data_IF_927790255208
#
_entry.id   IF_927790255208
#
_cell.length_a   1.000
_cell.length_b   1.000
_cell.length_c   1.000
_cell.angle_alpha   90.00
_cell.angle_beta   90.00
_cell.angle_gamma   90.00
#
_symmetry.space_group_name_H-M   'P 1'
#
loop_
_entity.id
_entity.type
_entity.pdbx_description
1 polymer ?
#
# COMPACT_ATOMS: atom_id res chain seq x y z
N UNK A 1 25.87 -77.77 -18.66
CA UNK A 1 26.26 -76.86 -17.72
C UNK A 1 26.49 -75.58 -18.66
N UNK A 2 25.38 -74.53 -18.39
CA UNK A 2 25.81 -73.43 -19.03
C UNK A 2 25.85 -72.02 -17.86
N UNK A 3 27.42 -71.51 -18.21
CA UNK A 3 27.60 -70.79 -17.81
C UNK A 3 27.21 -68.96 -17.81
N UNK A 4 26.76 -68.58 -16.76
CA UNK A 4 26.22 -67.43 -17.07
C UNK A 4 27.07 -66.16 -16.91
N UNK A 5 27.87 -65.64 -17.59
CA UNK A 5 28.78 -64.39 -17.31
C UNK A 5 27.78 -62.87 -17.27
N UNK A 6 27.47 -62.84 -15.98
CA UNK A 6 27.09 -61.28 -15.54
C UNK A 6 27.66 -60.39 -16.11
N UNK A 7 27.78 -59.73 -16.77
CA UNK A 7 28.71 -58.30 -17.84
C UNK A 7 27.98 -57.05 -16.41
N UNK A 8 28.70 -56.67 -15.39
CA UNK A 8 29.11 -55.74 -14.92
C UNK A 8 28.77 -54.41 -15.73
N UNK A 9 27.89 -53.65 -16.22
CA UNK A 9 28.29 -51.79 -16.74
C UNK A 9 28.07 -51.57 -16.06
N UNK A 10 29.33 -50.92 -15.60
CA UNK A 10 30.45 -49.94 -14.98
C UNK A 10 29.55 -48.63 -15.52
N UNK A 11 28.80 -48.04 -15.36
CA UNK A 11 27.97 -46.83 -16.05
C UNK A 11 26.90 -46.02 -15.35
N UNK A 12 27.70 -45.78 -13.96
CA UNK A 12 27.33 -45.12 -13.36
C UNK A 12 27.98 -44.15 -12.00
N UNK A 13 29.31 -43.44 -12.80
CA UNK A 13 30.46 -42.68 -11.21
C UNK A 13 30.74 -41.49 -12.57
N UNK A 14 29.75 -40.82 -13.17
CA UNK A 14 29.96 -39.31 -13.40
C UNK A 14 29.35 -38.56 -11.73
N UNK A 15 30.80 -38.69 -11.05
CA UNK A 15 30.25 -37.13 -10.16
C UNK A 15 30.66 -35.94 -10.66
N UNK A 16 29.06 -35.43 -11.13
CA UNK A 16 29.32 -34.03 -11.56
C UNK A 16 29.57 -33.56 -10.27
N UNK A 17 30.92 -33.09 -10.29
CA UNK A 17 31.20 -31.80 -9.13
C UNK A 17 31.16 -30.82 -9.84
N UNK A 18 30.08 -30.12 -9.51
CA UNK A 18 30.01 -28.72 -9.62
C UNK A 18 30.83 -27.82 -8.98
N UNK A 19 31.83 -26.87 -9.60
CA UNK A 19 32.57 -26.45 -8.62
C UNK A 19 32.08 -25.43 -7.75
N UNK A 20 32.52 -25.43 -6.53
CA UNK A 20 32.07 -24.92 -5.44
C UNK A 20 31.65 -23.10 -5.97
N UNK A 21 32.70 -22.68 -6.63
CA UNK A 21 32.50 -21.35 -6.78
C UNK A 21 31.56 -20.39 -7.77
N UNK A 22 30.52 -21.68 -8.54
CA UNK A 22 29.41 -21.39 -9.04
C UNK A 22 28.15 -21.12 -8.62
N UNK A 23 28.09 -22.30 -7.16
CA UNK A 23 26.75 -21.95 -6.50
C UNK A 23 26.60 -20.45 -6.00
N UNK A 24 27.52 -19.52 -5.37
CA UNK A 24 26.97 -18.09 -5.07
C UNK A 24 25.92 -17.23 -6.91
N UNK A 25 26.75 -17.69 -7.45
CA UNK A 25 25.82 -17.26 -9.21
C UNK A 25 25.05 -17.85 -9.50
N UNK A 26 24.21 -18.85 -9.22
CA UNK A 26 23.46 -19.77 -9.36
C UNK A 26 22.51 -19.35 -8.17
N UNK A 27 22.52 -18.78 -6.95
CA UNK A 27 21.58 -18.53 -6.16
C UNK A 27 21.68 -17.18 -6.57
N UNK A 28 22.48 -16.06 -6.65
CA UNK A 28 21.90 -14.62 -7.49
C UNK A 28 21.26 -14.69 -8.39
N UNK A 29 21.55 -15.64 -9.44
CA UNK A 29 20.43 -15.66 -10.61
C UNK A 29 18.70 -15.90 -10.16
N UNK A 30 19.16 -17.39 -9.54
CA UNK A 30 17.29 -17.45 -8.89
C UNK A 30 17.08 -16.18 -8.03
N UNK A 31 17.63 -15.45 -7.32
CA UNK A 31 17.11 -14.56 -6.72
C UNK A 31 16.49 -12.88 -7.31
N UNK A 32 16.90 -13.31 -8.37
CA UNK A 32 16.46 -12.18 -9.64
C UNK A 32 15.77 -12.60 -10.65
N UNK A 33 15.54 -14.25 -11.07
CA UNK A 33 14.43 -15.12 -11.57
C UNK A 33 13.18 -14.26 -10.54
N UNK A 34 13.34 -14.35 -9.26
CA UNK A 34 11.69 -14.52 -8.42
C UNK A 34 11.48 -12.60 -8.81
N UNK A 35 12.40 -12.15 -9.27
CA UNK A 35 11.70 -10.06 -8.83
C UNK A 35 11.54 -10.34 -10.48
N UNK A 36 11.47 -11.09 -11.80
CA UNK A 36 11.33 -10.84 -13.34
C UNK A 36 9.72 -10.50 -13.60
N UNK A 37 8.53 -10.73 -12.39
CA UNK A 37 7.12 -9.79 -12.18
C UNK A 37 7.22 -8.77 -12.20
N UNK A 38 8.55 -8.43 -11.01
CA UNK A 38 8.69 -6.75 -11.22
C UNK A 38 9.63 -5.94 -12.00
N UNK A 39 10.14 -6.33 -13.04
CA UNK A 39 11.28 -6.13 -14.22
C UNK A 39 10.32 -5.94 -15.39
N UNK A 40 8.54 -6.92 -15.29
CA UNK A 40 7.97 -7.03 -16.34
C UNK A 40 6.82 -6.06 -15.77
N UNK A 41 6.45 -5.46 -15.00
CA UNK A 41 5.21 -4.74 -15.15
C UNK A 41 5.05 -3.52 -15.77
N UNK A 42 6.51 -2.97 -16.46
CA UNK A 42 6.76 -1.58 -17.10
C UNK A 42 7.27 -0.47 -15.73
N UNK A 43 7.96 0.71 -16.64
CA UNK A 43 8.58 1.76 -15.86
C UNK A 43 7.26 2.46 -14.64
N UNK A 44 7.55 2.24 -13.38
CA UNK A 44 6.86 3.09 -12.64
C UNK A 44 5.40 1.81 -11.46
N UNK A 45 5.54 0.58 -12.23
CA UNK A 45 4.39 -0.35 -11.20
C UNK A 45 4.92 -0.53 -9.95
N UNK A 46 5.57 0.08 -9.12
CA UNK A 46 5.85 -0.66 -7.77
C UNK A 46 4.56 -1.27 -7.36
N UNK A 47 4.65 -2.69 -6.21
CA UNK A 47 3.93 -3.43 -6.02
C UNK A 47 3.39 -2.55 -4.74
N UNK A 48 3.69 -1.75 -4.65
CA UNK A 48 2.58 -0.32 -3.37
C UNK A 48 2.06 0.80 -3.66
N UNK A 49 2.49 0.77 -5.19
CA UNK A 49 1.75 1.87 -6.22
C UNK A 49 -0.11 1.67 -6.41
N UNK A 50 -0.63 2.72 -5.70
CA UNK A 50 -1.68 2.97 -6.03
C UNK A 50 -2.44 3.12 -7.81
N UNK A 51 -3.06 1.83 -7.83
CA UNK A 51 -4.19 2.01 -9.28
C UNK A 51 -3.84 2.92 -9.90
N UNK A 52 -4.09 3.63 -10.68
CA UNK A 52 -4.61 4.94 -11.48
C UNK A 52 -6.36 4.17 -11.74
N UNK A 53 -7.14 4.77 -10.95
CA UNK A 53 -8.91 4.82 -11.69
C UNK A 53 -9.25 5.77 -12.02
N UNK A 54 -10.53 5.38 -13.27
CA UNK A 54 -11.11 6.90 -14.01
C UNK A 54 -11.68 7.80 -12.94
N UNK A 55 -11.60 9.05 -13.40
CA UNK A 55 -11.98 10.37 -12.38
C UNK A 55 -13.25 9.68 -11.48
N UNK A 56 -14.20 9.36 -12.32
CA UNK A 56 -15.62 8.37 -11.41
C UNK A 56 -15.02 7.38 -10.24
N UNK A 57 -14.28 6.53 -10.61
CA UNK A 57 -14.12 5.75 -9.81
C UNK A 57 -13.11 6.50 -8.55
N UNK A 58 -12.15 7.31 -9.00
CA UNK A 58 -11.35 8.09 -8.22
C UNK A 58 -12.40 8.88 -7.17
N UNK A 59 -13.43 9.14 -7.69
CA UNK A 59 -14.44 10.23 -6.45
C UNK A 59 -14.98 9.08 -5.97
N UNK A 60 -15.50 8.26 -6.39
CA UNK A 60 -16.11 6.99 -4.88
C UNK A 60 -15.30 6.56 -4.27
N UNK A 61 -13.99 6.47 -4.86
CA UNK A 61 -12.91 6.16 -3.35
C UNK A 61 -12.55 6.83 -2.49
N UNK A 62 -12.63 8.02 -2.95
CA UNK A 62 -12.27 9.27 -2.33
C UNK A 62 -13.53 9.63 -1.31
N UNK A 63 -14.77 9.13 -1.90
CA UNK A 63 -15.94 9.88 -1.09
C UNK A 63 -16.16 8.35 0.37
N UNK A 64 -15.34 7.03 -0.21
CA UNK A 64 -15.57 6.17 0.62
C UNK A 64 -14.51 6.30 1.62
N UNK A 65 -13.77 6.33 1.48
CA UNK A 65 -12.41 6.93 2.43
C UNK A 65 -12.93 8.19 3.26
N UNK A 66 -13.01 10.05 2.89
CA UNK A 66 -14.39 10.37 3.95
C UNK A 66 -15.04 9.96 4.54
N UNK A 67 -16.34 8.98 4.11
CA UNK A 67 -17.15 7.85 5.07
C UNK A 67 -16.73 7.57 5.84
N UNK A 68 -15.17 6.83 6.08
CA UNK A 68 -14.86 6.20 6.85
C UNK A 68 -14.05 7.36 8.04
N UNK A 69 -13.38 8.35 7.63
CA UNK A 69 -12.93 9.53 8.08
C UNK A 69 -14.51 9.83 9.78
N UNK A 70 -14.94 10.24 8.83
CA UNK A 70 -16.72 10.68 9.73
C UNK A 70 -16.98 9.45 10.66
N UNK A 71 -17.16 8.32 10.14
CA UNK A 71 -17.75 7.25 10.67
C UNK A 71 -16.70 6.17 11.80
N UNK A 72 -15.86 5.86 10.89
CA UNK A 72 -15.05 5.07 11.56
C UNK A 72 -14.15 5.83 12.96
N UNK A 73 -13.14 6.68 12.35
CA UNK A 73 -12.02 7.42 12.68
C UNK A 73 -12.73 8.17 14.10
N UNK A 74 -14.33 9.06 13.88
CA UNK A 74 -14.97 9.69 14.85
C UNK A 74 -15.21 8.88 16.43
N UNK A 75 -15.50 7.78 15.80
CA UNK A 75 -16.34 6.78 16.75
C UNK A 75 -15.03 6.09 17.69
N UNK A 76 -14.01 5.74 17.11
CA UNK A 76 -12.76 5.29 17.63
C UNK A 76 -11.98 6.19 18.87
N UNK A 77 -12.38 7.59 18.01
CA UNK A 77 -11.48 8.84 18.97
C UNK A 77 -12.75 8.53 20.54
N UNK A 78 -14.14 8.72 19.91
CA UNK A 78 -14.73 9.45 21.07
C UNK A 78 -14.78 7.71 22.15
N UNK A 79 -14.59 6.75 21.45
CA UNK A 79 -14.64 5.64 22.36
C UNK A 79 -13.19 5.48 22.83
N UNK A 80 -12.27 6.69 22.65
CA UNK A 80 -11.17 6.47 22.95
C UNK A 80 -10.32 4.97 22.37
N UNK A 81 -10.22 4.61 21.88
CA UNK A 81 -9.39 3.42 21.33
C UNK A 81 -8.84 3.62 20.36
N UNK A 82 -7.43 4.64 20.65
CA UNK A 82 -6.69 5.43 20.01
C UNK A 82 -5.50 3.98 18.78
N UNK A 83 -5.68 3.04 19.40
CA UNK A 83 -4.72 2.03 18.23
C UNK A 83 -5.70 2.32 16.95
N UNK A 84 -7.18 2.16 17.43
CA UNK A 84 -7.94 1.40 15.88
C UNK A 84 -7.96 2.84 15.59
N UNK A 85 -8.34 4.01 16.08
CA UNK A 85 -8.28 5.28 15.74
C UNK A 85 -7.32 5.68 14.48
N UNK A 86 -6.27 5.50 15.14
CA UNK A 86 -4.77 5.75 14.48
C UNK A 86 -4.76 4.73 12.84
N UNK A 87 -5.43 3.24 13.40
CA UNK A 87 -5.22 2.15 12.35
C UNK A 87 -6.29 2.94 11.12
N UNK A 88 -7.25 3.36 11.56
CA UNK A 88 -8.65 3.37 10.48
C UNK A 88 -8.22 4.67 9.95
N UNK A 89 -7.74 5.88 10.82
CA UNK A 89 -7.31 7.03 10.17
C UNK A 89 -6.50 6.72 8.87
N UNK A 90 -4.93 5.51 9.11
CA UNK A 90 -3.91 5.24 8.13
C UNK A 90 -4.69 5.15 6.86
N UNK A 91 -5.50 3.79 7.18
CA UNK A 91 -6.48 3.62 6.03
C UNK A 91 -6.66 4.71 5.26
N UNK A 92 -7.32 5.02 5.63
CA UNK A 92 -8.71 6.30 4.87
C UNK A 92 -7.93 7.22 4.39
N UNK A 93 -6.58 7.65 4.76
CA UNK A 93 -5.31 8.40 4.68
C UNK A 93 -4.68 8.43 3.34
N UNK A 94 -4.35 6.79 3.37
CA UNK A 94 -3.69 6.87 2.24
C UNK A 94 -4.13 6.75 0.92
N UNK A 95 -5.42 6.19 0.71
CA UNK A 95 -5.97 6.55 -0.63
C UNK A 95 -6.25 7.94 -0.93
N UNK A 96 -7.21 8.28 0.07
CA UNK A 96 -7.75 9.69 -0.01
C UNK A 96 -6.75 10.75 -0.37
N UNK A 97 -5.24 10.90 0.10
CA UNK A 97 -4.17 11.67 0.01
C UNK A 97 -4.11 11.61 -1.99
N UNK A 98 -3.88 10.68 -2.51
CA UNK A 98 -3.89 10.07 -3.36
C UNK A 98 -5.00 10.34 -4.58
N UNK A 99 -5.94 10.46 -3.82
CA UNK A 99 -7.33 10.16 -4.56
C UNK A 99 -7.72 12.31 -4.93
N UNK A 100 -7.57 12.74 -3.90
CA UNK A 100 -8.08 14.40 -3.90
C UNK A 100 -6.73 14.95 -4.89
N UNK A 101 -5.65 14.22 -4.84
CA UNK A 101 -4.56 15.00 -5.24
C UNK A 101 -5.04 15.01 -6.85
N UNK A 102 -5.02 14.09 -7.67
CA UNK A 102 -5.38 13.34 -8.72
C UNK A 102 -6.47 14.25 -9.25
N UNK A 103 -7.63 14.50 -8.60
CA UNK A 103 -9.36 15.52 -8.79
C UNK A 103 -8.21 16.54 -8.91
N UNK A 104 -7.80 16.77 -7.94
CA UNK A 104 -7.40 18.35 -8.07
C UNK A 104 -6.66 18.83 -9.43
N UNK A 105 -5.61 17.67 -9.69
CA UNK A 105 -4.67 17.62 -10.88
C UNK A 105 -5.69 17.86 -12.53
N UNK A 106 -6.72 16.68 -12.05
CA UNK A 106 -6.86 16.38 -13.35
C UNK A 106 -8.65 17.73 -13.57
N UNK A 107 -9.30 17.76 -12.59
CA UNK A 107 -10.59 18.96 -12.89
C UNK A 107 -10.35 20.47 -12.38
N UNK A 108 -8.87 21.09 -12.15
CA UNK A 108 -8.83 21.99 -11.57
C UNK A 108 -9.31 22.43 -10.09
N UNK A 109 -9.22 20.80 -9.54
CA UNK A 109 -9.46 21.69 -8.17
C UNK A 109 -8.73 22.98 -7.43
N UNK A 110 -8.97 23.29 -6.02
CA UNK A 110 -8.65 23.85 -4.80
C UNK A 110 -7.22 23.04 -4.53
N UNK A 111 -5.85 23.38 -4.63
CA UNK A 111 -4.91 22.71 -4.11
C UNK A 111 -4.70 23.47 -2.65
N UNK A 112 -4.50 24.55 -2.33
CA UNK A 112 -4.79 24.80 -1.21
C UNK A 112 -5.65 24.38 -0.09
N UNK A 113 -7.36 23.89 -0.54
CA UNK A 113 -8.17 23.19 0.45
C UNK A 113 -7.21 22.15 0.28
N UNK A 114 -6.70 21.45 -0.45
CA UNK A 114 -6.60 19.92 0.04
C UNK A 114 -5.30 20.09 0.83
N UNK A 115 -4.06 20.84 1.04
CA UNK A 115 -2.88 21.39 1.70
C UNK A 115 -3.42 21.43 3.43
N UNK A 116 -4.53 22.11 3.43
CA UNK A 116 -5.56 22.82 4.96
C UNK A 116 -5.76 21.32 5.17
N UNK A 117 -6.81 20.61 4.55
CA UNK A 117 -7.44 19.25 4.62
C UNK A 117 -6.39 18.44 4.84
N UNK A 118 -5.20 17.78 4.76
CA UNK A 118 -3.81 17.35 4.94
C UNK A 118 -3.07 17.72 6.36
N UNK A 119 -3.58 18.84 6.37
CA UNK A 119 -2.74 19.63 7.89
C UNK A 119 -3.78 19.23 9.02
N UNK A 120 -4.52 19.15 8.66
CA UNK A 120 -5.49 19.23 9.68
C UNK A 120 -5.55 17.21 9.45
N UNK A 121 -5.65 16.62 9.28
CA UNK A 121 -5.44 15.17 8.91
C UNK A 121 -4.38 14.67 9.78
N UNK A 122 -3.06 15.66 9.90
CA UNK A 122 -1.59 15.39 10.38
C UNK A 122 -1.84 15.44 12.04
N UNK A 123 -2.69 17.05 12.27
CA UNK A 123 -3.23 17.30 13.47
C UNK A 123 -3.47 16.51 14.28
N UNK A 124 -4.58 15.93 13.50
CA UNK A 124 -5.42 14.67 13.84
C UNK A 124 -4.46 13.84 14.44
N UNK A 125 -3.63 13.18 13.73
CA UNK A 125 -2.80 11.99 13.78
C UNK A 125 -1.99 12.40 15.06
N UNK A 126 -1.46 12.93 15.17
CA UNK A 126 -0.82 13.93 16.65
C UNK A 126 -1.58 13.98 17.72
N UNK A 127 -2.91 14.10 17.76
CA UNK A 127 -3.82 14.28 18.85
C UNK A 127 -4.44 12.93 18.92
N UNK A 128 -4.41 12.00 18.09
CA UNK A 128 -4.57 10.58 18.13
C UNK A 128 -3.78 9.79 19.03
N UNK A 129 -2.61 10.39 18.87
CA UNK A 129 -1.13 9.54 19.20
C UNK A 129 -0.81 10.11 20.72
N UNK A 130 -1.29 11.68 20.91
CA UNK A 130 -1.16 12.08 22.58
C UNK A 130 -2.33 11.94 23.12
N UNK A 131 -3.00 10.94 22.92
CA UNK A 131 -5.01 10.29 23.49
C UNK A 131 -5.55 11.62 24.08
N UNK A 132 -5.23 12.78 23.23
CA UNK A 132 -5.89 13.84 23.59
C UNK A 132 -7.54 13.98 22.62
N UNK A 133 -8.72 13.79 23.59
CA UNK A 133 -9.85 13.46 23.34
C UNK A 133 -10.07 15.01 22.73
N UNK A 134 -10.03 15.96 23.53
CA UNK A 134 -10.37 17.30 23.55
C UNK A 134 -9.72 18.14 22.08
N UNK A 135 -9.16 17.53 21.66
CA UNK A 135 -8.16 17.92 20.21
C UNK A 135 -8.59 17.24 19.40
N UNK A 136 -8.38 16.03 19.85
CA UNK A 136 -8.52 15.06 17.97
C UNK A 136 -10.41 14.99 17.99
N UNK A 137 -11.54 15.16 19.16
CA UNK A 137 -12.80 14.53 18.35
C UNK A 137 -13.15 16.02 17.33
N UNK A 138 -12.37 17.33 17.45
CA UNK A 138 -13.41 18.42 17.10
C UNK A 138 -11.80 18.30 15.38
N UNK A 139 -11.10 18.20 15.53
CA UNK A 139 -10.06 17.81 14.26
C UNK A 139 -10.56 16.75 13.26
N UNK A 140 -11.25 15.41 14.16
CA UNK A 140 -11.79 14.55 12.96
C UNK A 140 -13.59 15.27 12.54
N UNK A 141 -13.79 15.87 13.17
CA UNK A 141 -15.20 16.54 12.55
C UNK A 141 -14.75 17.38 11.45
N UNK A 142 -13.74 18.31 11.92
CA UNK A 142 -12.92 19.37 10.58
C UNK A 142 -12.41 18.80 9.52
N UNK A 143 -11.86 17.43 9.46
CA UNK A 143 -11.69 16.93 8.44
C UNK A 143 -12.34 16.12 7.47
N UNK A 144 -12.80 15.41 8.41
CA UNK A 144 -14.45 15.12 7.09
C UNK A 144 -15.16 15.92 6.36
N UNK A 145 -15.29 17.44 7.13
CA UNK A 145 -16.02 18.29 6.38
C UNK A 145 -15.31 18.85 5.51
N UNK A 146 -13.91 19.18 5.61
CA UNK A 146 -13.38 19.63 4.46
C UNK A 146 -12.96 18.30 3.79
N UNK A 147 -12.72 17.25 4.06
CA UNK A 147 -12.86 16.82 2.44
C UNK A 147 -13.94 16.23 1.87
N UNK A 148 -14.94 16.43 2.65
CA UNK A 148 -16.90 16.07 1.64
C UNK A 148 -17.01 17.96 0.64
N UNK A 149 -16.08 18.70 1.22
CA UNK A 149 -16.05 20.02 0.58
C UNK A 149 -15.14 20.33 -0.50
N UNK A 150 -14.00 19.77 -0.61
CA UNK A 150 -13.49 19.50 -1.91
C UNK A 150 -14.25 18.18 -2.54
N UNK A 151 -14.63 17.48 -1.92
CA UNK A 151 -15.61 16.15 -2.76
C UNK A 151 -16.65 16.88 -3.57
N UNK A 152 -17.10 17.87 -2.94
CA UNK A 152 -18.62 18.42 -3.43
C UNK A 152 -17.99 19.05 -4.80
N UNK A 153 -16.98 19.48 -5.38
CA UNK A 153 -16.50 19.85 -6.88
C UNK A 153 -16.44 18.91 -7.51
N UNK A 154 -16.32 17.81 -7.48
CA UNK A 154 -16.65 16.61 -8.50
C UNK A 154 -17.53 15.59 -8.46
#
# INVERSE_FOLDING_TARGET
>A
MFGWKTKKSSLFERNFFLPTSLLPSLLLQQARDLNINESTRGDGASRFALQKLSTEQTAARAKEATARLSGEVSEYVNKKYWTQAGNALRRAVYTLRFDVNNLVAEKGGDADAAKDLFKTIESLDFAIRSKDLDTASPLAAAAASKADAILAAF
#
